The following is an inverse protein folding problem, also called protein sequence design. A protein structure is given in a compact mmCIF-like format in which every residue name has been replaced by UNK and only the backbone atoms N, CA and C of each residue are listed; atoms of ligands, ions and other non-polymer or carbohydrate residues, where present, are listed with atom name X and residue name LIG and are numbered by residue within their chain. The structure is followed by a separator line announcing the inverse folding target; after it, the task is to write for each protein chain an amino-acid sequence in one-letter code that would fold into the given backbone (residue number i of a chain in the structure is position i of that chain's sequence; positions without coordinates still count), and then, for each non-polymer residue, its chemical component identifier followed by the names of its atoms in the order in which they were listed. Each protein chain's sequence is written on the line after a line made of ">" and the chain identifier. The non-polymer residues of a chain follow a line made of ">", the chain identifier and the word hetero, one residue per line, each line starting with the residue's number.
data_IF_598031550708
#
_entry.id   IF_598031550708
#
_cell.length_a   1.000
_cell.length_b   1.000
_cell.length_c   1.000
_cell.angle_alpha   90.00
_cell.angle_beta   90.00
_cell.angle_gamma   90.00
#
_symmetry.space_group_name_H-M   'P 1'
#
loop_
_entity.id
_entity.type
_entity.pdbx_description
1 polymer ?
#
# COMPACT_ATOMS: atom_id res chain seq x y z
N UNK A 1 -34.40 75.25 9.15
CA UNK A 1 -33.15 74.39 8.81
C UNK A 1 -32.37 73.47 9.91
N UNK A 2 -31.82 72.62 10.46
CA UNK A 2 -31.05 71.29 9.11
C UNK A 2 -31.08 70.60 10.24
N UNK A 3 -31.81 69.72 10.80
CA UNK A 3 -31.28 68.23 11.62
C UNK A 3 -31.78 66.93 10.96
N UNK A 4 -32.39 66.80 9.45
CA UNK A 4 -32.68 65.83 9.20
C UNK A 4 -31.42 64.74 8.42
N UNK A 5 -30.44 65.55 7.96
CA UNK A 5 -29.39 64.94 7.29
C UNK A 5 -28.60 64.22 8.02
N UNK A 6 -27.76 64.71 9.21
CA UNK A 6 -26.93 64.13 10.02
C UNK A 6 -27.50 62.70 10.39
N UNK A 7 -28.67 62.29 10.90
CA UNK A 7 -28.96 61.25 11.17
C UNK A 7 -29.01 60.31 10.28
N UNK A 8 -29.68 60.55 9.44
CA UNK A 8 -29.13 59.70 8.04
C UNK A 8 -28.13 59.08 7.84
N UNK A 9 -26.92 60.22 7.79
CA UNK A 9 -25.51 59.66 7.01
C UNK A 9 -24.55 58.72 8.01
N UNK A 10 -25.03 59.09 9.33
CA UNK A 10 -24.44 58.48 10.46
C UNK A 10 -24.87 56.94 10.22
N UNK A 11 -26.39 56.75 9.78
CA UNK A 11 -26.72 55.42 9.54
C UNK A 11 -26.39 54.17 8.82
N UNK A 12 -26.21 55.39 7.60
CA UNK A 12 -25.18 54.88 6.03
C UNK A 12 -24.22 54.34 5.88
N UNK A 13 -23.21 55.53 7.28
CA UNK A 13 -22.05 55.04 7.05
C UNK A 13 -21.52 54.34 8.42
N UNK A 14 -22.66 53.78 9.52
CA UNK A 14 -22.18 52.95 10.45
C UNK A 14 -22.96 51.70 9.46
N UNK A 15 -23.43 51.53 8.16
CA UNK A 15 -23.98 50.05 7.96
C UNK A 15 -23.00 50.10 6.96
N UNK A 16 -22.49 51.07 6.21
CA UNK A 16 -21.29 50.89 5.13
C UNK A 16 -19.96 50.55 5.82
N UNK A 17 -20.22 50.80 6.87
CA UNK A 17 -18.93 50.04 7.85
C UNK A 17 -18.62 48.63 8.76
N UNK A 18 -19.93 48.67 8.94
CA UNK A 18 -20.52 47.23 9.44
C UNK A 18 -20.37 46.12 8.35
N UNK A 19 -20.78 46.76 7.05
CA UNK A 19 -20.61 45.40 6.08
C UNK A 19 -18.96 45.38 5.40
N UNK A 20 -18.19 46.44 5.23
CA UNK A 20 -16.79 46.12 5.02
C UNK A 20 -16.25 45.29 6.67
N UNK A 21 -16.30 45.23 7.48
CA UNK A 21 -15.94 44.83 8.44
C UNK A 21 -16.28 43.43 8.65
N UNK A 22 -17.79 42.81 7.76
CA UNK A 22 -17.85 41.25 7.52
C UNK A 22 -17.42 41.06 6.24
N UNK A 23 -16.89 41.57 5.08
CA UNK A 23 -16.39 41.32 4.44
C UNK A 23 -14.94 41.04 4.70
N UNK A 24 -14.24 42.26 5.22
CA UNK A 24 -12.89 42.06 5.95
C UNK A 24 -12.86 39.96 6.62
N UNK A 25 -13.55 40.17 7.42
CA UNK A 25 -14.33 38.87 8.33
C UNK A 25 -13.90 38.05 7.72
N UNK A 26 -14.74 37.48 6.59
CA UNK A 26 -15.12 36.55 5.75
C UNK A 26 -14.09 36.51 4.71
N UNK A 27 -13.31 37.66 4.55
CA UNK A 27 -11.84 37.33 3.72
C UNK A 27 -11.30 36.66 4.44
N UNK A 28 -10.91 37.00 5.82
CA UNK A 28 -9.61 36.33 6.17
C UNK A 28 -10.03 35.48 6.98
N UNK A 29 -11.47 34.49 7.26
CA UNK A 29 -11.46 33.56 7.45
C UNK A 29 -11.35 32.70 6.27
N UNK A 30 -11.77 32.52 5.50
CA UNK A 30 -11.62 32.19 4.26
C UNK A 30 -9.84 32.06 3.94
N UNK A 31 -8.80 33.31 3.49
CA UNK A 31 -7.35 33.03 3.60
C UNK A 31 -7.26 31.85 4.90
N UNK A 32 -7.86 32.18 6.01
CA UNK A 32 -6.93 31.14 7.49
C UNK A 32 -7.17 29.68 6.75
N UNK A 33 -8.88 29.52 6.26
CA UNK A 33 -9.04 27.93 5.83
C UNK A 33 -8.41 27.93 4.32
N UNK A 34 -7.95 28.29 3.85
CA UNK A 34 -7.16 27.94 2.38
C UNK A 34 -6.01 28.03 2.60
N UNK A 35 -4.61 28.69 4.01
CA UNK A 35 -3.81 28.27 4.28
C UNK A 35 -3.42 27.41 5.28
N UNK A 36 -4.42 26.92 6.15
CA UNK A 36 -4.59 25.78 6.49
C UNK A 36 -4.02 24.61 5.87
N UNK A 37 -2.84 23.98 6.11
CA UNK A 37 -2.24 22.52 5.81
C UNK A 37 -3.08 21.83 6.55
N UNK A 38 -3.40 20.88 5.32
CA UNK A 38 -4.27 19.71 5.54
C UNK A 38 -2.90 19.10 6.67
N UNK A 39 -3.86 18.42 7.91
CA UNK A 39 -2.75 17.64 8.78
C UNK A 39 -1.91 16.37 8.18
N UNK A 40 -0.73 16.85 8.83
CA UNK A 40 -0.10 15.45 8.39
C UNK A 40 -1.22 14.16 9.17
N UNK A 41 -1.21 12.74 8.17
CA UNK A 41 -2.44 12.01 8.69
C UNK A 41 -1.13 10.54 8.98
N UNK A 42 -1.57 10.32 10.37
CA UNK A 42 -0.31 9.73 10.65
C UNK A 42 -0.64 8.07 9.80
N UNK A 43 0.59 7.45 9.52
CA UNK A 43 1.23 6.61 8.85
C UNK A 43 0.50 4.89 9.86
N UNK A 44 0.78 5.15 11.22
CA UNK A 44 -0.28 4.35 12.23
C UNK A 44 -1.79 4.20 12.17
N UNK A 45 -2.17 5.84 12.07
CA UNK A 45 -4.00 5.86 12.08
C UNK A 45 -3.79 5.00 10.34
N UNK A 46 -3.79 5.34 9.18
CA UNK A 46 -3.45 4.96 7.96
C UNK A 46 -3.73 3.68 8.09
N UNK A 47 -2.69 2.68 8.38
CA UNK A 47 -2.58 1.10 8.08
C UNK A 47 -3.83 0.74 9.49
N UNK A 48 -4.04 1.34 10.36
CA UNK A 48 -5.15 0.78 11.24
C UNK A 48 -6.51 0.81 10.30
N UNK A 49 -7.00 2.20 10.11
CA UNK A 49 -8.14 2.22 9.30
C UNK A 49 -8.02 1.19 8.15
N UNK A 50 -6.72 0.84 7.80
CA UNK A 50 -6.45 0.12 6.22
C UNK A 50 -6.75 -1.61 6.51
N UNK A 51 -6.27 -1.52 8.19
CA UNK A 51 -6.62 -3.12 8.13
C UNK A 51 -7.54 -3.73 8.91
N UNK A 52 -8.22 -2.48 9.49
CA UNK A 52 -10.03 -2.47 10.24
C UNK A 52 -10.89 -2.85 8.91
N UNK A 53 -10.55 -2.40 7.49
CA UNK A 53 -11.33 -2.03 6.50
C UNK A 53 -11.16 -3.99 6.29
N UNK A 54 -9.76 -4.05 5.87
CA UNK A 54 -9.49 -5.43 5.16
C UNK A 54 -9.61 -6.13 6.29
N UNK A 55 -9.66 -6.73 7.48
CA UNK A 55 -10.13 -7.86 8.04
C UNK A 55 -11.88 -7.50 8.11
N UNK A 56 -12.58 -7.33 7.06
CA UNK A 56 -14.10 -7.88 6.13
C UNK A 56 -14.05 -8.47 4.91
N UNK A 57 -12.92 -8.50 4.95
CA UNK A 57 -12.31 -9.80 3.84
C UNK A 57 -12.14 -10.71 3.93
N UNK A 58 -12.73 -11.87 3.50
CA UNK A 58 -12.73 -13.48 3.46
C UNK A 58 -11.96 -13.49 2.35
N UNK A 59 -10.83 -14.23 2.50
CA UNK A 59 -10.05 -15.01 1.24
C UNK A 59 -9.88 -16.11 1.48
N UNK A 60 -10.81 -16.67 0.58
CA UNK A 60 -10.50 -18.39 0.02
C UNK A 60 -9.62 -18.73 -0.58
N UNK A 61 -8.97 -19.73 0.18
CA UNK A 61 -7.95 -20.66 -0.53
C UNK A 61 -8.24 -21.32 -2.00
N UNK A 62 -7.68 -20.34 -3.00
CA UNK A 62 -7.38 -21.15 -4.39
C UNK A 62 -7.30 -22.76 -4.56
N UNK A 63 -8.23 -23.38 -5.47
CA UNK A 63 -8.58 -25.04 -5.50
C UNK A 63 -6.99 -25.24 -5.16
N UNK A 64 -6.88 -26.44 -5.28
CA UNK A 64 -5.17 -27.44 -5.45
C UNK A 64 -5.12 -27.15 -7.14
N UNK A 65 -3.88 -27.14 -7.41
CA UNK A 65 -3.74 -27.14 -8.61
C UNK A 65 -2.31 -26.76 -9.05
N UNK A 66 -2.06 -26.89 -10.34
CA UNK A 66 -0.61 -26.17 -11.43
C UNK A 66 -1.43 -24.91 -11.89
N UNK A 67 -1.07 -23.82 -11.59
CA UNK A 67 -1.40 -22.52 -12.19
C UNK A 67 -0.35 -22.07 -13.43
N UNK A 68 -0.42 -21.66 -14.31
CA UNK A 68 0.03 -21.30 -15.54
C UNK A 68 -0.05 -19.72 -15.50
N UNK A 69 1.45 -18.79 -15.74
CA UNK A 69 1.85 -17.13 -15.56
C UNK A 69 2.55 -17.40 -16.53
N UNK A 70 1.90 -16.03 -17.07
CA UNK A 70 3.02 -15.12 -17.93
C UNK A 70 4.32 -14.54 -17.33
N UNK A 71 5.05 -14.88 -17.49
CA UNK A 71 6.51 -14.78 -16.80
C UNK A 71 7.19 -14.09 -17.44
N UNK A 72 8.03 -12.55 -17.16
CA UNK A 72 8.92 -11.87 -17.70
C UNK A 72 9.85 -11.28 -16.63
N UNK A 73 10.75 -11.77 -17.36
CA UNK A 73 12.66 -11.02 -16.09
C UNK A 73 13.72 -11.99 -16.46
N UNK A 74 14.63 -11.60 -16.04
CA UNK A 74 16.32 -11.64 -15.98
C UNK A 74 16.44 -11.95 -14.93
N UNK A 75 17.24 -12.92 -15.03
CA UNK A 75 18.22 -13.31 -13.26
C UNK A 75 19.76 -12.82 -13.51
N UNK A 76 20.81 -12.11 -13.49
CA UNK A 76 21.91 -11.91 -13.40
C UNK A 76 22.60 -12.18 -12.07
N UNK A 77 24.05 -12.51 -12.57
CA UNK A 77 25.44 -12.41 -11.80
C UNK A 77 26.65 -12.02 -12.02
N UNK A 78 27.14 -11.12 -11.80
CA UNK A 78 28.35 -10.51 -11.91
C UNK A 78 29.16 -10.76 -11.32
N UNK A 79 29.96 -12.35 -11.24
CA UNK A 79 31.27 -12.54 -10.64
C UNK A 79 31.71 -13.40 -11.80
N UNK A 80 33.05 -13.94 -11.87
CA UNK A 80 33.79 -14.68 -12.44
C UNK A 80 33.30 -14.98 -14.06
N UNK A 81 33.00 -13.86 -14.64
CA UNK A 81 33.09 -13.64 -16.27
C UNK A 81 30.94 -13.54 -16.36
N UNK A 82 30.44 -14.46 -14.92
CA UNK A 82 28.89 -13.79 -15.39
C UNK A 82 28.32 -14.57 -16.18
N UNK A 83 26.97 -14.35 -15.57
CA UNK A 83 26.46 -15.65 -15.50
C UNK A 83 24.22 -14.79 -16.16
N UNK A 84 23.99 -15.31 -17.18
CA UNK A 84 22.53 -14.40 -17.21
C UNK A 84 21.47 -15.31 -17.58
N UNK A 85 20.39 -15.44 -17.06
CA UNK A 85 19.26 -16.12 -17.42
C UNK A 85 17.93 -15.73 -17.46
N UNK A 86 17.13 -15.84 -18.45
CA UNK A 86 15.83 -15.29 -19.08
C UNK A 86 14.75 -16.54 -18.42
N UNK A 87 13.70 -15.63 -17.79
CA UNK A 87 12.65 -17.09 -17.52
C UNK A 87 11.88 -17.37 -18.64
N UNK A 88 11.52 -18.65 -18.66
CA UNK A 88 10.34 -18.66 -19.84
C UNK A 88 9.06 -18.12 -19.65
N UNK A 89 8.49 -17.51 -21.20
CA UNK A 89 7.61 -16.97 -21.05
C UNK A 89 6.02 -17.17 -20.19
N UNK A 90 6.54 -18.21 -19.98
CA UNK A 90 5.19 -18.75 -19.14
C UNK A 90 5.90 -20.02 -18.41
N UNK A 91 5.62 -19.76 -16.73
CA UNK A 91 5.99 -20.29 -15.86
C UNK A 91 4.44 -21.28 -14.74
N UNK A 92 4.49 -22.37 -14.24
CA UNK A 92 4.30 -22.49 -13.47
C UNK A 92 4.23 -22.67 -12.20
N UNK A 93 2.83 -22.63 -11.02
CA UNK A 93 3.13 -22.51 -9.92
C UNK A 93 2.47 -23.61 -9.59
N UNK A 94 2.39 -24.45 -8.55
CA UNK A 94 1.74 -25.49 -7.85
C UNK A 94 1.34 -24.82 -6.64
N UNK A 95 -0.11 -24.85 -6.54
CA UNK A 95 -0.51 -24.30 -5.18
C UNK A 95 -1.24 -25.58 -4.25
N UNK A 96 -1.46 -26.00 -3.29
CA UNK A 96 -2.17 -27.06 -2.37
C UNK A 96 -1.98 -26.14 -1.25
N UNK A 97 -3.33 -26.98 -0.16
CA UNK A 97 -4.09 -26.28 0.71
C UNK A 97 -3.10 -27.05 2.07
N UNK A 98 -2.51 -26.53 2.54
CA UNK A 98 -1.63 -26.73 4.23
C UNK A 98 -1.41 -25.67 5.21
N UNK A 99 -1.42 -26.35 6.14
CA UNK A 99 -1.60 -25.87 7.19
C UNK A 99 -2.77 -24.53 7.59
N UNK A 100 -2.19 -23.47 7.85
CA UNK A 100 -3.06 -22.20 7.67
C UNK A 100 -3.10 -21.97 6.96
N UNK A 101 -3.18 -22.25 5.58
CA UNK A 101 -3.34 -21.89 3.94
C UNK A 101 -2.98 -22.11 2.81
N UNK A 102 -2.15 -22.07 2.15
CA UNK A 102 -1.56 -22.36 1.02
C UNK A 102 -0.48 -22.63 1.18
N UNK A 103 0.48 -24.06 0.19
CA UNK A 103 1.75 -23.80 -0.14
C UNK A 103 1.69 -23.67 -1.78
N UNK A 104 2.76 -22.83 -2.19
CA UNK A 104 2.90 -22.66 -3.44
C UNK A 104 4.33 -22.57 -3.59
N UNK A 105 4.35 -23.32 -4.94
CA UNK A 105 5.98 -24.32 -5.29
C UNK A 105 6.15 -23.68 -6.73
N UNK A 106 7.26 -22.85 -6.68
CA UNK A 106 7.25 -22.15 -8.13
C UNK A 106 8.88 -22.65 -7.99
N UNK A 107 8.79 -23.38 -9.88
CA UNK A 107 10.39 -23.74 -10.28
C UNK A 107 10.45 -23.35 -11.68
N UNK A 108 10.62 -22.08 -12.18
CA UNK A 108 10.86 -21.70 -13.55
C UNK A 108 11.93 -22.07 -14.19
N UNK A 109 13.26 -22.43 -13.34
CA UNK A 109 13.79 -22.38 -14.46
C UNK A 109 14.98 -23.59 -13.58
N UNK A 110 15.99 -24.56 -14.53
CA UNK A 110 16.62 -25.50 -13.57
C UNK A 110 17.81 -24.95 -12.62
N UNK A 111 17.85 -24.99 -11.21
CA UNK A 111 18.35 -24.71 -10.40
C UNK A 111 18.04 -23.16 -9.42
N UNK A 112 17.13 -23.10 -9.68
CA UNK A 112 15.66 -21.89 -9.35
C UNK A 112 14.51 -22.90 -8.99
N UNK A 113 14.03 -22.76 -7.89
CA UNK A 113 12.68 -22.78 -7.30
C UNK A 113 12.76 -21.97 -6.18
N UNK A 114 11.31 -22.02 -5.57
CA UNK A 114 10.63 -21.16 -4.15
C UNK A 114 9.68 -21.90 -3.91
N UNK A 115 9.39 -21.73 -2.82
CA UNK A 115 8.40 -22.55 -1.95
C UNK A 115 8.38 -21.94 -0.50
N UNK A 116 7.23 -21.12 -0.83
CA UNK A 116 5.95 -20.50 0.54
C UNK A 116 5.09 -21.10 1.13
N UNK A 117 5.12 -21.24 2.31
CA UNK A 117 3.61 -21.48 2.91
C UNK A 117 3.04 -19.78 3.28
N UNK A 118 1.96 -19.73 2.43
CA UNK A 118 0.99 -18.73 3.40
C UNK A 118 0.03 -18.36 3.63
N UNK A 119 -0.41 -18.25 5.25
CA UNK A 119 -1.58 -18.38 5.85
C UNK A 119 -2.40 -17.40 5.66
N UNK A 120 -3.48 -18.09 5.44
CA UNK A 120 -5.06 -17.11 5.29
C UNK A 120 -5.41 -16.30 6.53
N UNK A 121 -5.76 -15.19 6.88
CA UNK A 121 -6.52 -14.74 7.64
C UNK A 121 -7.35 -13.88 6.82
N UNK A 122 -8.47 -13.17 7.54
CA UNK A 122 -9.31 -11.92 7.38
C UNK A 122 -8.53 -11.19 6.65
N UNK A 123 -8.64 -10.40 5.38
CA UNK A 123 -7.70 -9.28 5.20
C UNK A 123 -6.48 -9.80 4.12
N UNK A 124 -6.18 -10.93 4.03
CA UNK A 124 -5.43 -11.36 3.09
C UNK A 124 -5.06 -12.60 3.41
N UNK A 125 -3.31 -12.98 2.77
CA UNK A 125 -2.79 -14.30 3.00
C UNK A 125 -1.13 -13.40 3.43
N UNK A 126 -0.64 -14.49 4.73
CA UNK A 126 0.49 -13.39 5.58
C UNK A 126 1.46 -14.34 5.08
N UNK A 127 3.00 -14.23 4.73
CA UNK A 127 3.88 -15.26 4.30
C UNK A 127 4.84 -15.95 5.94
N UNK A 128 4.20 -16.90 6.21
CA UNK A 128 4.83 -17.56 7.11
C UNK A 128 6.28 -18.21 6.73
N UNK A 129 6.61 -18.89 5.71
CA UNK A 129 7.68 -19.58 5.55
C UNK A 129 8.61 -19.57 4.50
N UNK A 130 9.21 -19.62 3.57
CA UNK A 130 9.37 -19.17 1.88
C UNK A 130 11.13 -19.99 2.41
N UNK A 131 10.99 -20.73 1.27
CA UNK A 131 12.81 -21.48 1.22
C UNK A 131 12.85 -21.40 -0.49
N UNK A 132 13.74 -20.27 -0.71
CA UNK A 132 14.35 -20.55 -2.30
C UNK A 132 16.04 -21.19 -2.22
N UNK A 133 15.54 -21.69 -3.20
CA UNK A 133 16.98 -22.47 -3.84
C UNK A 133 17.19 -21.68 -5.36
N UNK A 134 18.68 -21.50 -5.18
CA UNK A 134 19.48 -20.84 -6.61
C UNK A 134 20.47 -22.11 -6.41
N UNK A 135 21.08 -22.00 -8.01
CA UNK A 135 22.43 -22.94 -8.52
C UNK A 135 22.73 -22.08 -9.57
N UNK A 136 24.02 -21.35 -9.12
CA UNK A 136 24.84 -20.73 -9.61
C UNK A 136 26.06 -21.51 -10.31
N UNK A 137 26.84 -21.72 -10.99
CA UNK A 137 28.72 -22.54 -11.09
C UNK A 137 27.90 -23.59 -10.48
N UNK A 138 27.05 -24.60 -10.72
CA UNK A 138 26.91 -25.87 -9.89
C UNK A 138 27.05 -25.49 -8.45
N UNK A 139 27.12 -24.60 -7.54
CA UNK A 139 27.19 -24.54 -6.49
C UNK A 139 25.39 -24.06 -6.10
N UNK A 140 25.17 -25.00 -5.07
CA UNK A 140 23.47 -24.55 -4.92
C UNK A 140 23.05 -24.10 -3.28
N UNK A 141 22.36 -23.09 -3.32
CA UNK A 141 21.92 -22.91 -1.76
C UNK A 141 20.86 -22.49 -1.79
N UNK A 142 20.49 -23.01 -0.88
CA UNK A 142 19.03 -23.08 -0.11
C UNK A 142 19.29 -22.00 1.29
N UNK A 143 17.91 -21.63 0.86
CA UNK A 143 18.11 -20.17 1.82
C UNK A 143 16.25 -20.37 2.64
N UNK A 144 16.29 -21.22 3.56
CA UNK A 144 15.21 -20.97 4.34
C UNK A 144 14.90 -19.63 5.39
N UNK A 145 13.36 -18.95 5.33
CA UNK A 145 13.12 -18.33 6.07
C UNK A 145 11.75 -18.58 6.75
N UNK A 146 11.79 -18.32 8.28
CA UNK A 146 10.20 -18.25 9.03
C UNK A 146 10.24 -17.17 8.82
N UNK A 147 9.04 -16.87 8.99
CA UNK A 147 8.64 -15.55 9.57
C UNK A 147 8.01 -15.45 10.67
N UNK A 148 8.71 -14.55 11.16
CA UNK A 148 8.63 -14.37 13.02
C UNK A 148 6.72 -14.24 13.61
N UNK A 149 6.29 -14.13 14.25
CA UNK A 149 4.88 -13.87 14.97
C UNK A 149 5.06 -12.29 14.26
N UNK A 150 4.26 -11.22 13.80
CA UNK A 150 3.91 -10.04 13.79
C UNK A 150 4.36 -9.11 15.30
N UNK A 151 5.65 -8.73 15.17
CA UNK A 151 6.00 -8.07 15.77
C UNK A 151 5.91 -6.46 15.69
N UNK A 152 4.30 -6.04 15.51
CA UNK A 152 4.41 -4.26 14.96
C UNK A 152 3.25 -3.81 16.42
#
# INVERSE_FOLDING_TARGET
>A
MGTKGRRRTRIIVGSGLAVVVLVVAVAFAVRLWLTAEPGEVGVDETLDEFREQAAEVVIEAPVDGVYVYDTSGTEHVDVLGGDSHEYPAETAMTVMTEGCGVRIIWAPLDGRSETMLLCLRNGGAVLRETTTVHSFFRQSQATPYVCGPEVW
#
